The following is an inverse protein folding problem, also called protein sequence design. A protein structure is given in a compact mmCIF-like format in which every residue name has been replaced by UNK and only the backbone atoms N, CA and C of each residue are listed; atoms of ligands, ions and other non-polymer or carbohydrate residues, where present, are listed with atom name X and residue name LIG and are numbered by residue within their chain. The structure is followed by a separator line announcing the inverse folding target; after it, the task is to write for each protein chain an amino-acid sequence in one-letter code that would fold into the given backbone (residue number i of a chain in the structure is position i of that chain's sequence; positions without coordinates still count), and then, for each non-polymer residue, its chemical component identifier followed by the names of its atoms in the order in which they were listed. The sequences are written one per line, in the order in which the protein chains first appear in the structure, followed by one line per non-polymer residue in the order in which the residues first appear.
data_IF_345097527295
#
_entry.id   IF_345097527295
#
_cell.length_a   1.000
_cell.length_b   1.000
_cell.length_c   1.000
_cell.angle_alpha   90.00
_cell.angle_beta   90.00
_cell.angle_gamma   90.00
#
_symmetry.space_group_name_H-M   'P 1'
#
loop_
_entity.id
_entity.type
_entity.pdbx_description
1 polymer ?
#
# COMPACT_ATOMS: atom_id res chain seq x y z
N UNK A 1 -5.59 26.33 25.28
CA UNK A 1 -4.57 26.41 27.22
C UNK A 1 -3.36 25.36 26.81
N UNK A 2 -3.48 23.75 26.80
CA UNK A 2 -2.62 23.28 26.70
C UNK A 2 -1.56 22.59 25.86
N UNK A 3 -1.63 23.11 24.86
CA UNK A 3 -0.79 22.53 23.83
C UNK A 3 0.68 23.35 23.45
N UNK A 4 0.76 24.58 23.99
CA UNK A 4 1.61 25.46 24.07
C UNK A 4 3.12 24.02 24.62
N UNK A 5 3.04 23.50 25.73
CA UNK A 5 3.69 22.59 26.74
C UNK A 5 4.25 21.23 26.11
N UNK A 6 3.45 21.09 25.25
CA UNK A 6 3.71 19.58 24.66
C UNK A 6 4.95 19.69 23.94
N UNK A 7 5.66 18.45 25.06
CA UNK A 7 6.93 18.17 24.40
C UNK A 7 7.38 17.31 23.33
N UNK A 8 6.29 15.98 23.23
CA UNK A 8 6.07 15.06 22.37
C UNK A 8 4.82 14.57 22.16
N UNK A 9 4.85 14.63 20.66
CA UNK A 9 3.39 13.98 19.91
C UNK A 9 2.97 13.36 18.60
N UNK A 10 2.30 12.81 18.44
CA UNK A 10 2.09 12.12 17.05
C UNK A 10 0.49 12.00 16.93
N UNK A 11 0.54 12.03 15.48
CA UNK A 11 -0.81 12.51 14.95
C UNK A 11 -0.65 11.12 13.67
N UNK A 12 -1.28 10.19 13.70
CA UNK A 12 -2.07 9.28 12.99
C UNK A 12 -3.20 10.07 12.19
N UNK A 13 -3.47 9.54 10.83
CA UNK A 13 -4.43 10.13 9.49
C UNK A 13 -4.48 8.92 8.77
N UNK A 14 -5.23 8.56 8.62
CA UNK A 14 -5.37 7.33 7.03
C UNK A 14 -5.63 7.99 6.03
N UNK A 15 -6.76 8.95 6.62
CA UNK A 15 -7.33 9.65 4.95
C UNK A 15 -7.67 11.02 5.90
N UNK A 16 -6.75 11.80 5.66
CA UNK A 16 -7.42 13.15 5.37
C UNK A 16 -8.30 13.77 3.86
N UNK A 17 -9.38 13.24 4.34
CA UNK A 17 -10.28 13.29 2.74
C UNK A 17 -9.96 14.15 1.90
N UNK A 18 -10.22 15.48 2.25
CA UNK A 18 -9.96 16.98 1.26
C UNK A 18 -9.08 17.73 1.89
N UNK A 19 -8.28 18.63 0.63
CA UNK A 19 -7.54 19.36 1.03
C UNK A 19 -7.53 20.37 2.13
N UNK A 20 -8.91 20.89 2.58
CA UNK A 20 -9.20 21.84 3.81
C UNK A 20 -9.04 20.82 5.01
N UNK A 21 -8.91 19.79 5.57
CA UNK A 21 -8.53 19.03 6.62
C UNK A 21 -6.74 19.41 6.52
N UNK A 22 -6.25 18.87 5.49
CA UNK A 22 -4.56 19.22 5.97
C UNK A 22 -4.13 20.58 5.86
N UNK A 23 -4.08 21.24 4.92
CA UNK A 23 -3.70 22.93 5.18
C UNK A 23 -5.22 24.03 6.23
N UNK A 24 -5.80 23.44 6.28
CA UNK A 24 -6.60 24.31 7.39
C UNK A 24 -6.81 23.67 8.88
N UNK A 25 -6.63 22.50 9.03
CA UNK A 25 -6.86 22.12 10.55
C UNK A 25 -5.40 21.14 10.47
N UNK A 26 -4.67 20.38 10.11
CA UNK A 26 -2.99 19.79 10.54
C UNK A 26 -2.37 21.05 10.47
N UNK A 27 -2.14 21.82 9.69
CA UNK A 27 -0.88 22.44 9.99
C UNK A 27 -1.02 23.71 10.62
N UNK A 28 -2.33 24.50 10.75
CA UNK A 28 -2.67 25.01 12.44
C UNK A 28 -2.49 24.65 13.13
N UNK A 29 -2.59 23.40 13.59
CA UNK A 29 -2.68 22.57 14.85
C UNK A 29 -1.47 22.51 15.43
N UNK A 30 -0.50 22.54 14.41
CA UNK A 30 0.96 22.06 14.40
C UNK A 30 1.80 23.31 14.29
N UNK A 31 1.41 23.96 13.77
CA UNK A 31 1.70 25.70 14.36
C UNK A 31 2.27 26.02 15.26
N UNK A 32 0.67 25.87 16.51
CA UNK A 32 0.62 26.28 17.65
C UNK A 32 1.77 24.99 18.89
N UNK A 33 2.03 24.40 17.92
CA UNK A 33 3.20 23.53 19.04
C UNK A 33 4.32 23.90 19.11
N UNK A 34 4.55 25.12 19.46
CA UNK A 34 6.42 25.86 19.04
C UNK A 34 7.12 25.19 20.34
N UNK A 35 7.00 24.49 21.74
CA UNK A 35 8.04 23.84 22.27
C UNK A 35 8.25 22.40 22.18
N UNK A 36 7.58 22.06 20.81
CA UNK A 36 7.37 20.73 20.39
C UNK A 36 9.28 19.94 19.96
N UNK A 37 9.54 18.99 21.56
CA UNK A 37 10.83 18.77 20.61
C UNK A 37 10.66 17.71 20.17
N UNK A 38 9.78 16.78 20.11
CA UNK A 38 9.45 14.99 19.28
C UNK A 38 8.32 15.23 18.78
N UNK A 39 8.03 14.57 17.49
CA UNK A 39 7.02 14.86 16.72
C UNK A 39 7.17 13.57 15.66
N UNK A 40 5.84 13.06 15.63
CA UNK A 40 5.97 11.32 14.81
C UNK A 40 4.44 11.86 13.70
N UNK A 41 4.24 11.81 12.60
CA UNK A 41 3.27 11.68 11.36
C UNK A 41 3.26 11.14 10.88
N UNK A 42 1.94 10.61 10.93
CA UNK A 42 1.45 9.57 9.64
C UNK A 42 0.53 10.13 9.07
N UNK A 43 0.26 10.75 7.78
CA UNK A 43 -0.42 11.30 7.13
C UNK A 43 -0.96 11.05 5.84
N UNK A 44 -2.07 10.50 5.42
CA UNK A 44 -2.44 10.33 3.75
C UNK A 44 -3.56 11.25 3.52
N UNK A 45 -3.26 12.23 2.53
CA UNK A 45 -3.61 13.52 1.90
C UNK A 45 -4.27 13.13 0.63
N UNK A 46 -6.07 13.13 0.53
CA UNK A 46 -6.16 12.90 -0.59
C UNK A 46 -6.75 14.37 -1.14
N UNK A 47 -6.59 14.09 -2.49
CA UNK A 47 -7.10 15.25 -3.78
C UNK A 47 -6.60 16.54 -3.85
N UNK A 48 -4.83 16.75 -3.02
CA UNK A 48 -4.23 17.86 -2.94
C UNK A 48 -4.10 18.15 -3.86
N UNK A 49 -4.07 20.15 -4.85
CA UNK A 49 -3.92 20.49 -5.82
C UNK A 49 -2.49 20.86 -5.88
N UNK A 50 -1.62 19.79 -5.26
CA UNK A 50 -0.06 19.52 -5.06
C UNK A 50 0.76 18.65 -4.43
N UNK A 51 1.60 18.38 -4.34
CA UNK A 51 2.43 17.32 -3.39
C UNK A 51 2.80 18.18 -2.32
N UNK A 52 2.93 17.63 -1.18
CA UNK A 52 3.56 18.04 -0.26
C UNK A 52 5.13 17.68 -0.17
N UNK A 53 6.40 18.51 -0.64
CA UNK A 53 7.42 18.75 -0.46
C UNK A 53 8.20 19.05 0.92
N UNK A 54 9.93 19.12 0.53
CA UNK A 54 10.01 19.62 1.11
C UNK A 54 10.28 21.19 1.86
N UNK A 55 10.48 21.82 0.78
CA UNK A 55 9.91 23.55 0.44
C UNK A 55 8.63 23.36 1.76
N UNK A 56 7.66 22.82 1.48
CA UNK A 56 6.28 23.23 1.82
C UNK A 56 6.11 22.65 3.24
N UNK A 57 6.71 21.43 3.73
CA UNK A 57 7.23 20.69 5.11
C UNK A 57 8.39 21.54 5.78
N UNK A 58 9.12 22.37 5.53
CA UNK A 58 10.01 23.20 5.76
C UNK A 58 9.17 24.54 6.52
N UNK A 59 8.37 25.34 5.18
CA UNK A 59 7.82 26.67 5.25
C UNK A 59 6.24 26.42 6.47
N UNK A 60 5.98 25.08 6.09
CA UNK A 60 4.34 25.43 6.53
C UNK A 60 4.10 24.79 8.41
N UNK A 61 5.11 23.80 8.56
CA UNK A 61 5.40 23.17 10.16
C UNK A 61 6.75 23.47 10.67
N UNK A 62 8.23 22.36 9.96
CA UNK A 62 9.17 23.04 10.58
C UNK A 62 9.93 24.18 10.95
N UNK A 63 9.23 25.33 10.54
CA UNK A 63 9.65 26.82 10.81
C UNK A 63 9.05 27.00 12.08
N UNK A 64 7.86 26.66 12.17
CA UNK A 64 7.12 26.92 13.61
C UNK A 64 7.93 26.53 14.60
N UNK A 65 8.27 25.01 14.49
CA UNK A 65 8.66 24.55 15.82
C UNK A 65 10.39 24.49 15.98
N UNK A 66 11.07 25.60 16.27
CA UNK A 66 12.32 25.55 16.90
C UNK A 66 13.02 24.66 17.51
N UNK A 67 12.24 24.14 18.40
CA UNK A 67 12.41 23.08 19.74
C UNK A 67 12.90 21.73 18.78
N UNK A 68 12.23 21.05 17.44
CA UNK A 68 11.82 19.98 17.34
C UNK A 68 12.91 19.38 16.90
N UNK A 69 13.68 18.40 17.54
CA UNK A 69 14.64 17.86 17.48
C UNK A 69 14.58 16.03 16.38
N UNK A 70 13.73 15.80 17.07
CA UNK A 70 13.67 14.58 16.42
C UNK A 70 11.84 14.51 15.56
N UNK A 71 11.93 14.19 14.28
CA UNK A 71 11.17 14.24 13.46
C UNK A 71 10.79 12.68 12.75
N UNK A 72 9.85 12.37 12.91
CA UNK A 72 9.58 10.88 12.22
C UNK A 72 8.55 11.03 11.72
N UNK A 73 8.30 10.97 10.14
CA UNK A 73 7.13 11.16 9.50
C UNK A 73 6.90 10.21 7.77
N UNK A 74 5.63 10.01 8.04
CA UNK A 74 5.29 9.74 6.07
C UNK A 74 3.89 10.41 6.10
N UNK A 75 4.20 10.70 5.08
CA UNK A 75 3.11 11.40 4.31
C UNK A 75 2.78 11.32 2.87
N UNK A 76 1.94 11.04 2.81
CA UNK A 76 1.50 10.49 1.12
C UNK A 76 0.35 11.64 0.94
N UNK A 77 0.84 12.09 -0.38
CA UNK A 77 -0.15 13.20 -0.88
C UNK A 77 -0.62 12.61 -2.59
N UNK A 78 -1.88 12.28 -2.55
CA UNK A 78 -2.77 12.35 -3.81
C UNK A 78 -3.17 13.67 -4.21
N UNK A 79 -3.01 13.82 -5.75
CA UNK A 79 -2.96 15.04 -6.56
C UNK A 79 -3.84 14.33 -7.73
N UNK A 80 -5.12 15.17 -7.98
CA UNK A 80 -5.75 15.13 -9.46
C UNK A 80 -5.00 15.95 -10.36
N UNK A 81 -4.36 15.72 -11.63
CA UNK A 81 -3.82 16.61 -12.58
C UNK A 81 -4.91 16.98 -13.38
N UNK A 82 -5.24 18.42 -13.18
CA UNK A 82 -6.15 18.80 -13.84
C UNK A 82 -5.47 19.43 -15.08
N UNK A 83 -4.04 19.92 -14.81
CA UNK A 83 -3.55 20.53 -16.00
C UNK A 83 -2.15 20.36 -16.27
N UNK A 84 -1.43 20.59 -17.54
CA UNK A 84 -0.23 20.49 -18.44
C UNK A 84 0.73 20.48 -17.29
N UNK A 85 1.06 20.21 -15.92
CA UNK A 85 2.15 20.75 -15.40
C UNK A 85 3.40 19.79 -15.38
N UNK A 86 4.16 20.27 -15.05
CA UNK A 86 5.30 19.46 -15.65
C UNK A 86 5.30 18.39 -14.06
N UNK A 87 5.30 17.42 -14.64
CA UNK A 87 5.45 16.26 -13.09
C UNK A 87 6.80 16.06 -12.63
N UNK A 88 6.83 16.49 -11.02
CA UNK A 88 8.04 16.27 -10.62
C UNK A 88 8.40 14.81 -10.58
N UNK A 89 9.90 14.76 -11.12
CA UNK A 89 10.33 13.12 -10.56
C UNK A 89 10.29 12.64 -8.92
N UNK A 90 10.96 11.64 -8.48
CA UNK A 90 11.44 11.47 -7.25
C UNK A 90 12.51 12.56 -6.80
N UNK A 91 13.60 12.22 -7.95
CA UNK A 91 14.42 13.34 -7.54
C UNK A 91 14.35 14.81 -7.41
N UNK A 92 13.62 15.02 -8.26
CA UNK A 92 13.21 16.66 -8.18
C UNK A 92 12.47 16.79 -6.66
N UNK A 93 11.35 16.17 -5.80
CA UNK A 93 10.67 16.06 -4.62
C UNK A 93 12.54 15.28 -3.42
N UNK A 94 12.97 15.02 -4.01
CA UNK A 94 14.23 14.41 -3.10
C UNK A 94 15.37 15.53 -2.88
N UNK A 95 15.14 16.78 -4.21
CA UNK A 95 15.98 17.59 -3.86
C UNK A 95 15.72 18.42 -2.87
N UNK A 96 14.12 18.85 -3.12
CA UNK A 96 13.85 20.23 -1.87
C UNK A 96 14.23 20.17 -0.83
N UNK A 97 14.55 18.54 -0.06
CA UNK A 97 14.88 18.30 1.15
C UNK A 97 16.57 18.39 1.78
N UNK A 98 17.22 18.96 0.89
CA UNK A 98 18.45 19.13 0.93
C UNK A 98 19.22 20.43 2.08
N UNK A 99 17.95 21.21 2.59
CA UNK A 99 18.43 21.78 3.44
C UNK A 99 17.45 21.54 4.71
N UNK A 100 16.73 20.41 4.55
CA UNK A 100 16.33 20.07 6.09
C UNK A 100 17.12 19.38 6.93
N UNK A 101 17.14 19.90 8.30
CA UNK A 101 18.28 19.19 9.49
C UNK A 101 17.86 18.07 9.93
N UNK A 102 16.54 16.94 9.45
CA UNK A 102 16.17 16.14 10.03
C UNK A 102 16.13 15.24 9.25
N UNK A 103 17.21 13.83 9.42
CA UNK A 103 17.71 12.69 8.94
C UNK A 103 17.72 12.40 7.56
N UNK A 104 17.76 11.08 7.47
CA UNK A 104 17.33 10.38 5.95
C UNK A 104 15.96 10.32 5.32
N UNK A 105 15.81 10.54 4.37
CA UNK A 105 14.52 10.42 3.65
C UNK A 105 14.36 9.87 2.14
N UNK A 106 13.75 9.54 1.88
CA UNK A 106 13.51 8.91 0.50
C UNK A 106 11.86 9.68 -0.07
N UNK A 107 11.23 9.67 -1.04
CA UNK A 107 10.29 9.47 -1.57
C UNK A 107 10.06 8.16 -2.55
N UNK A 108 9.10 8.31 -2.74
CA UNK A 108 8.05 7.13 -4.11
C UNK A 108 6.81 8.57 -4.90
N UNK A 109 7.10 8.38 -6.27
CA UNK A 109 6.18 9.18 -6.81
C UNK A 109 5.39 8.13 -7.74
N UNK A 110 4.30 8.04 -7.78
CA UNK A 110 3.29 7.03 -8.63
C UNK A 110 2.28 7.89 -9.65
N UNK A 111 2.32 7.77 -10.48
CA UNK A 111 1.14 8.21 -11.29
C UNK A 111 0.13 6.76 -11.38
N UNK A 112 -1.09 7.26 -11.46
CA UNK A 112 -2.00 6.39 -11.61
C UNK A 112 -3.15 7.02 -12.75
N UNK A 113 -4.71 5.99 -12.85
CA UNK A 113 -5.69 6.69 -14.22
C UNK A 113 -5.13 7.09 -15.17
N UNK A 114 -4.38 6.38 -16.08
CA UNK A 114 -3.67 7.36 -17.56
C UNK A 114 -3.18 8.06 -16.90
N UNK A 115 -2.33 8.83 -15.73
CA UNK A 115 -1.60 9.95 -15.56
C UNK A 115 -2.36 11.29 -15.38
N UNK A 116 -3.69 10.84 -15.13
CA UNK A 116 -4.77 12.05 -14.47
C UNK A 116 -4.71 12.10 -12.92
N UNK A 117 -3.95 11.35 -12.18
CA UNK A 117 -4.20 11.53 -10.75
C UNK A 117 -2.18 10.30 -10.67
N UNK A 118 -1.59 11.31 -9.89
CA UNK A 118 -0.19 10.98 -9.08
C UNK A 118 -0.26 10.89 -7.29
N UNK A 119 0.31 9.90 -7.02
CA UNK A 119 0.44 10.30 -5.34
C UNK A 119 1.96 10.11 -5.13
N UNK A 120 2.31 10.99 -4.45
CA UNK A 120 3.57 11.44 -3.89
C UNK A 120 4.24 11.01 -2.27
N UNK A 121 4.58 9.50 -2.51
CA UNK A 121 5.32 9.40 -0.78
C UNK A 121 6.10 10.22 -0.16
N UNK A 122 6.52 10.74 0.56
CA UNK A 122 7.37 11.28 1.71
C UNK A 122 7.86 10.24 2.62
N UNK A 123 8.79 10.32 3.38
CA UNK A 123 9.20 9.32 4.85
C UNK A 123 10.55 9.99 5.39
N UNK A 124 10.70 9.87 6.55
CA UNK A 124 12.24 9.32 7.16
C UNK A 124 12.58 8.19 7.24
N UNK A 125 13.72 7.95 6.84
CA UNK A 125 14.56 6.47 6.99
C UNK A 125 15.55 6.80 8.39
N UNK A 126 15.05 5.14 8.88
CA UNK A 126 14.40 4.30 8.52
C UNK A 126 13.12 4.22 9.12
N UNK A 127 12.45 3.60 7.95
CA UNK A 127 10.55 3.63 7.91
C UNK A 127 10.26 3.14 8.99
N UNK A 128 9.50 3.23 9.87
CA UNK A 128 9.09 3.27 10.94
C UNK A 128 7.97 2.83 11.35
N UNK A 129 6.76 3.00 10.17
CA UNK A 129 5.37 2.89 10.57
C UNK A 129 5.06 1.30 10.18
N UNK A 130 3.90 0.83 10.65
CA UNK A 130 3.22 -0.28 10.32
C UNK A 130 2.91 -0.43 9.53
N UNK A 131 2.35 0.55 8.35
CA UNK A 131 1.36 0.41 6.92
C UNK A 131 2.26 1.37 6.10
N UNK A 132 1.62 0.74 4.85
CA UNK A 132 2.17 1.23 3.85
C UNK A 132 1.00 1.11 2.48
N UNK A 133 0.50 2.54 2.16
CA UNK A 133 -0.55 2.42 1.19
C UNK A 133 -0.94 2.98 0.13
N UNK A 134 -1.36 2.56 -1.13
CA UNK A 134 -1.14 2.91 -2.34
C UNK A 134 0.20 2.86 -3.23
N UNK A 135 0.96 1.63 -3.18
CA UNK A 135 2.21 1.65 -3.83
C UNK A 135 1.63 1.19 -5.40
N UNK A 136 2.70 1.55 -6.08
CA UNK A 136 2.90 0.84 -7.48
C UNK A 136 4.12 -0.49 -7.39
N UNK A 137 4.51 -0.54 -8.90
CA UNK A 137 5.37 -1.19 -9.33
C UNK A 137 6.82 -0.22 -9.07
N UNK A 138 7.02 0.51 -8.69
CA UNK A 138 7.64 1.36 -8.39
C UNK A 138 8.29 2.30 -7.08
N UNK A 139 8.12 0.83 -6.68
CA UNK A 139 8.60 1.49 -4.90
C UNK A 139 10.82 1.01 -4.60
N UNK A 140 11.08 1.80 -3.59
CA UNK A 140 12.86 1.44 -3.72
C UNK A 140 12.55 0.05 -3.36
N UNK A 141 14.07 -0.31 -3.81
CA UNK A 141 14.88 -1.76 -2.91
C UNK A 141 15.37 -1.37 -1.76
N UNK A 142 14.45 -0.89 -0.75
CA UNK A 142 15.06 -0.84 0.72
C UNK A 142 13.89 -2.20 1.20
N UNK A 143 14.86 -2.18 2.89
CA UNK A 143 13.63 -3.25 3.80
C UNK A 143 12.84 -2.69 4.44
N UNK A 144 11.71 -3.07 4.32
CA UNK A 144 10.49 -2.31 5.11
C UNK A 144 10.39 -3.28 6.41
N UNK A 145 10.85 -3.25 7.54
CA UNK A 145 11.06 -4.64 8.31
C UNK A 145 9.74 -3.86 9.58
N UNK A 146 8.94 -3.14 9.74
CA UNK A 146 8.12 -2.04 10.23
C UNK A 146 6.76 -2.36 9.40
N UNK A 147 7.06 -2.58 8.36
CA UNK A 147 5.02 -2.86 7.67
C UNK A 147 4.54 -4.13 7.70
N UNK A 148 3.61 -4.04 8.21
CA UNK A 148 2.55 -5.54 8.77
C UNK A 148 1.81 -5.24 7.93
N UNK A 149 0.99 -3.71 7.39
CA UNK A 149 -0.50 -3.75 6.12
C UNK A 149 0.04 -2.84 4.84
N UNK A 150 0.21 -3.48 3.63
CA UNK A 150 0.38 -2.92 2.69
C UNK A 150 -0.91 -3.40 1.83
N UNK A 151 -1.23 -1.73 0.72
CA UNK A 151 -2.11 -2.33 -0.07
C UNK A 151 -1.36 -1.29 -1.33
N UNK A 152 -1.42 -2.34 -2.37
CA UNK A 152 -1.08 -1.91 -3.97
C UNK A 152 -2.15 -1.72 -4.69
N UNK A 153 -1.94 -1.10 -5.60
CA UNK A 153 -2.62 -0.18 -6.66
C UNK A 153 -2.20 -0.34 -7.59
N UNK A 154 -2.77 -0.88 -8.78
CA UNK A 154 -1.90 -0.34 -10.02
C UNK A 154 -2.90 -0.59 -11.78
N UNK A 155 -2.97 0.23 -12.48
CA UNK A 155 -3.62 0.37 -13.56
C UNK A 155 -3.13 -0.55 -14.44
N UNK A 156 -1.41 -1.40 -14.51
CA UNK A 156 -1.05 -1.62 -15.50
C UNK A 156 -0.87 -3.33 -14.36
N UNK A 157 -0.71 -4.60 -15.70
CA UNK A 157 -0.57 -5.62 -14.89
C UNK A 157 0.83 -5.66 -14.24
N UNK A 158 0.84 -5.96 -12.91
CA UNK A 158 1.76 -6.41 -11.82
C UNK A 158 2.15 -7.73 -12.02
N UNK A 159 3.73 -8.00 -12.46
CA UNK A 159 3.82 -9.33 -12.90
C UNK A 159 4.16 -10.19 -11.81
N UNK A 160 5.06 -11.47 -11.96
CA UNK A 160 5.09 -11.84 -10.88
C UNK A 160 6.82 -11.67 -9.90
N UNK A 161 7.35 -11.09 -10.69
CA UNK A 161 8.29 -10.23 -10.05
C UNK A 161 8.44 -8.93 -9.33
N UNK A 162 6.99 -8.52 -9.40
CA UNK A 162 6.47 -7.41 -8.49
C UNK A 162 6.59 -8.08 -6.70
N UNK A 163 5.40 -9.43 -6.97
CA UNK A 163 5.29 -10.25 -5.74
C UNK A 163 6.73 -10.79 -5.29
N UNK A 164 7.49 -11.03 -6.05
CA UNK A 164 9.15 -11.54 -5.61
C UNK A 164 9.42 -10.05 -4.60
N UNK A 165 9.52 -8.97 -5.59
CA UNK A 165 9.70 -8.16 -4.56
C UNK A 165 8.91 -7.50 -3.29
N UNK A 166 7.96 -7.84 -3.48
CA UNK A 166 7.39 -7.46 -2.27
C UNK A 166 7.78 -8.43 -0.83
N UNK A 167 7.28 -9.96 -1.20
CA UNK A 167 8.26 -10.62 -0.34
C UNK A 167 9.33 -10.62 0.57
N UNK A 168 9.94 -9.93 -0.50
CA UNK A 168 11.52 -9.63 -0.24
C UNK A 168 11.93 -8.10 0.89
N UNK A 169 11.27 -7.32 0.47
CA UNK A 169 10.74 -6.31 1.42
C UNK A 169 10.17 -6.03 2.14
N UNK A 170 9.00 -6.88 2.09
CA UNK A 170 8.03 -6.36 3.19
C UNK A 170 7.81 -7.96 4.10
N UNK A 171 9.12 -7.94 4.90
CA UNK A 171 9.26 -9.54 5.50
C UNK A 171 8.05 -9.95 6.48
N UNK A 172 7.39 -8.97 7.15
CA UNK A 172 6.80 -8.95 8.27
C UNK A 172 5.33 -8.69 7.46
N UNK A 173 4.48 -8.70 6.44
CA UNK A 173 3.64 -8.37 5.77
C UNK A 173 2.93 -9.42 6.53
N UNK A 174 1.49 -8.44 6.94
CA UNK A 174 0.30 -9.82 7.82
C UNK A 174 -1.20 -9.47 6.71
N UNK A 175 -1.09 -7.92 6.32
CA UNK A 175 -2.15 -7.96 5.48
C UNK A 175 -1.86 -7.25 4.30
N UNK A 176 -2.05 -8.04 3.21
CA UNK A 176 -2.22 -7.30 2.06
C UNK A 176 -3.47 -7.77 1.16
N UNK A 177 -3.52 -6.41 0.83
CA UNK A 177 -4.87 -5.19 -0.50
C UNK A 177 -4.14 -5.24 -1.74
N UNK A 178 -4.42 -6.02 -2.79
CA UNK A 178 -4.38 -5.49 -4.18
C UNK A 178 -5.38 -5.44 -5.19
N UNK A 179 -5.23 -4.25 -5.64
CA UNK A 179 -6.42 -3.54 -6.18
C UNK A 179 -5.78 -3.45 -7.37
N UNK A 180 -6.60 -3.74 -8.89
CA UNK A 180 -6.42 -3.36 -10.04
C UNK A 180 -7.35 -3.80 -11.02
N UNK A 181 -9.15 -3.46 -10.70
CA UNK A 181 -10.35 -4.12 -11.64
C UNK A 181 -10.07 -2.81 -12.73
N UNK A 182 -9.49 -2.00 -12.85
CA UNK A 182 -9.28 -0.93 -14.12
C UNK A 182 -8.08 -1.10 -15.16
N UNK A 183 -7.61 -2.39 -15.10
CA UNK A 183 -6.57 -2.53 -15.59
C UNK A 183 -7.37 -3.56 -16.50
N UNK A 184 -7.09 -2.42 -18.30
CA UNK A 184 -7.23 -2.22 -19.50
C UNK A 184 -7.02 -3.55 -19.43
N UNK A 185 -7.87 -4.83 -19.62
CA UNK A 185 -7.28 -5.80 -20.50
C UNK A 185 -6.96 -5.79 -21.81
N UNK A 186 -5.75 -5.02 -22.52
CA UNK A 186 -4.53 -5.36 -23.40
C UNK A 186 -4.41 -6.65 -23.22
N UNK A 187 -5.22 -7.85 -23.52
CA UNK A 187 -5.67 -9.19 -24.11
C UNK A 187 -4.06 -9.85 -24.22
N UNK A 188 -3.73 -9.84 -23.41
CA UNK A 188 -2.39 -10.74 -23.46
C UNK A 188 -3.11 -12.38 -23.52
N UNK A 189 -3.18 -12.75 -24.85
CA UNK A 189 -4.22 -14.11 -24.34
C UNK A 189 -2.88 -15.09 -23.79
N UNK A 190 -2.89 -15.05 -22.57
CA UNK A 190 -1.91 -15.85 -21.43
C UNK A 190 -2.57 -16.92 -20.83
N UNK A 191 -3.85 -17.62 -21.28
CA UNK A 191 -4.15 -19.28 -21.20
C UNK A 191 -3.13 -20.18 -21.43
N UNK A 192 -2.39 -19.36 -22.98
CA UNK A 192 -1.37 -20.46 -23.64
C UNK A 192 -0.25 -20.01 -23.67
N UNK A 193 0.57 -18.97 -22.76
CA UNK A 193 1.77 -18.95 -22.74
C UNK A 193 2.39 -19.30 -21.86
N UNK A 194 1.97 -20.43 -21.42
CA UNK A 194 2.84 -22.20 -20.44
C UNK A 194 4.38 -22.37 -21.82
N UNK A 195 4.99 -21.38 -21.72
CA UNK A 195 6.47 -21.36 -22.11
C UNK A 195 7.05 -21.03 -20.86
N UNK A 196 7.80 -22.36 -20.21
CA UNK A 196 8.45 -22.71 -19.06
C UNK A 196 8.83 -22.10 -18.32
N UNK A 197 9.06 -21.03 -17.87
CA UNK A 197 9.37 -20.23 -17.05
C UNK A 197 9.24 -20.77 -15.67
N UNK A 198 10.23 -21.35 -14.65
CA UNK A 198 9.74 -22.02 -13.49
C UNK A 198 10.44 -20.61 -12.91
N UNK A 199 9.35 -19.90 -12.27
CA UNK A 199 9.46 -19.34 -11.03
C UNK A 199 9.28 -19.77 -9.75
N UNK A 200 10.31 -19.06 -9.40
CA UNK A 200 10.34 -19.50 -7.68
C UNK A 200 9.33 -19.53 -7.03
N UNK A 201 8.98 -20.61 -6.30
CA UNK A 201 7.48 -19.89 -5.50
C UNK A 201 7.62 -19.18 -4.30
N UNK A 202 6.84 -17.94 -3.99
CA UNK A 202 6.90 -16.93 -3.28
C UNK A 202 6.25 -17.64 -2.43
N UNK A 203 7.02 -16.69 -0.98
CA UNK A 203 6.88 -17.03 0.64
C UNK A 203 6.45 -15.48 1.05
N UNK A 204 5.18 -15.92 1.75
CA UNK A 204 4.42 -14.94 2.56
C UNK A 204 4.33 -15.66 3.73
N UNK A 205 5.73 -15.46 5.01
CA UNK A 205 5.46 -16.76 6.12
C UNK A 205 4.09 -15.82 7.22
N UNK A 206 4.11 -14.85 6.74
CA UNK A 206 3.30 -13.73 8.03
C UNK A 206 2.01 -13.76 7.68
N UNK A 207 2.03 -13.58 6.04
CA UNK A 207 0.66 -12.81 5.69
C UNK A 207 -0.73 -13.95 5.86
N UNK A 208 -1.35 -13.00 6.80
CA UNK A 208 -2.66 -13.61 7.66
C UNK A 208 -4.03 -12.80 6.83
N UNK A 209 -4.29 -12.21 6.25
CA UNK A 209 -5.30 -11.53 5.64
C UNK A 209 -4.79 -10.67 4.00
N UNK A 210 -5.30 -11.81 3.24
CA UNK A 210 -5.51 -11.13 1.78
C UNK A 210 -6.27 -10.59 1.60
N UNK A 211 -6.46 -9.59 0.46
CA UNK A 211 -7.62 -8.27 0.09
C UNK A 211 -7.38 -8.23 -1.24
N UNK A 212 -8.14 -9.30 -2.25
CA UNK A 212 -7.95 -8.98 -3.51
C UNK A 212 -9.32 -9.25 -4.13
N UNK A 213 -10.26 -8.27 -3.49
CA UNK A 213 -11.77 -8.10 -3.91
C UNK A 213 -11.67 -7.53 -5.22
N UNK A 214 -11.37 -6.31 -5.67
CA UNK A 214 -11.14 -5.74 -6.84
C UNK A 214 -10.14 -6.11 -7.81
N UNK A 215 -9.15 -7.52 -7.33
CA UNK A 215 -8.00 -7.98 -8.38
C UNK A 215 -8.37 -8.57 -9.15
N UNK A 216 -7.82 -8.88 -10.38
CA UNK A 216 -7.48 -9.45 -11.79
C UNK A 216 -7.50 -10.76 -11.15
N UNK A 217 -8.17 -11.92 -12.08
CA UNK A 217 -7.93 -13.40 -11.93
C UNK A 217 -6.77 -13.96 -11.71
N UNK A 218 -5.76 -12.93 -12.43
CA UNK A 218 -4.30 -13.50 -12.60
C UNK A 218 -3.87 -13.68 -11.31
N UNK A 219 -4.02 -12.05 -10.53
CA UNK A 219 -3.55 -12.42 -9.21
C UNK A 219 -3.91 -13.02 -8.25
N UNK A 220 -5.13 -13.74 -8.15
CA UNK A 220 -5.76 -14.63 -7.44
C UNK A 220 -5.07 -15.97 -7.76
N UNK A 221 -5.37 -16.16 -8.54
CA UNK A 221 -4.71 -17.46 -9.34
C UNK A 221 -2.84 -17.12 -8.69
N UNK A 222 -1.99 -16.52 -8.99
CA UNK A 222 -0.75 -15.99 -8.35
C UNK A 222 -1.02 -16.36 -6.91
N UNK A 223 -1.61 -16.00 -6.29
CA UNK A 223 -1.85 -16.06 -4.51
C UNK A 223 -2.23 -17.01 -4.13
N UNK A 224 -3.12 -17.73 -5.22
CA UNK A 224 -4.06 -18.83 -4.18
C UNK A 224 -2.81 -20.35 -4.56
N UNK A 225 -2.84 -20.39 -6.06
CA UNK A 225 -2.39 -21.63 -6.80
C UNK A 225 -1.02 -21.92 -5.65
N UNK A 226 -0.26 -22.78 -5.15
CA UNK A 226 0.91 -23.14 -4.14
C UNK A 226 1.95 -23.03 -5.17
N UNK A 227 1.92 -23.47 -6.36
CA UNK A 227 2.92 -23.92 -7.45
C UNK A 227 3.70 -22.73 -7.71
N UNK A 228 2.66 -21.21 -7.23
CA UNK A 228 3.01 -20.37 -7.26
C UNK A 228 3.90 -19.40 -5.96
N UNK A 229 2.73 -19.59 -5.27
CA UNK A 229 2.91 -18.73 -3.82
C UNK A 229 2.60 -19.73 -2.67
N UNK A 230 3.62 -19.72 -1.73
CA UNK A 230 2.82 -20.60 -0.19
C UNK A 230 2.64 -19.27 0.57
N UNK A 231 1.27 -19.77 1.30
CA UNK A 231 0.41 -19.00 2.41
C UNK A 231 0.27 -19.54 3.59
N UNK A 232 1.45 -19.96 4.24
CA UNK A 232 1.18 -20.74 5.77
C UNK A 232 -0.03 -20.03 6.95
N UNK A 233 0.01 -18.99 6.78
CA UNK A 233 -0.69 -18.67 8.03
C UNK A 233 -1.77 -17.83 7.33
N UNK A 234 -2.40 -17.76 5.97
CA UNK A 234 -3.14 -17.24 5.35
C UNK A 234 -4.93 -17.82 6.25
N UNK A 235 -5.02 -17.02 6.83
CA UNK A 235 -6.89 -17.30 7.73
C UNK A 235 -7.81 -16.70 7.01
N UNK A 236 -7.53 -15.44 6.66
CA UNK A 236 -8.32 -14.49 6.11
C UNK A 236 -8.55 -14.07 4.42
N UNK A 237 -9.66 -14.22 3.71
CA UNK A 237 -9.77 -14.06 1.89
C UNK A 237 -10.50 -13.06 1.68
N UNK A 238 -10.52 -12.15 1.11
CA UNK A 238 -11.71 -11.32 0.74
C UNK A 238 -11.30 -11.17 -0.74
N UNK A 239 -12.67 -12.03 -1.74
CA UNK A 239 -12.10 -12.09 -2.85
C UNK A 239 -13.69 -11.93 -3.59
N UNK A 240 -13.53 -11.57 -4.86
CA UNK A 240 -14.73 -11.67 -6.18
C UNK A 240 -15.68 -13.25 -5.98
N UNK A 241 -16.70 -13.94 -5.90
CA UNK A 241 -16.96 -15.07 -5.49
C UNK A 241 -16.73 -15.96 -7.16
N UNK A 242 -17.12 -14.82 -7.98
CA UNK A 242 -17.03 -15.71 -9.67
C UNK A 242 -15.51 -15.86 -9.94
N UNK A 243 -14.75 -15.03 -9.29
CA UNK A 243 -12.91 -15.44 -9.89
C UNK A 243 -12.84 -16.36 -9.16
N UNK A 244 -13.10 -16.36 -7.36
CA UNK A 244 -12.85 -17.30 -6.89
C UNK A 244 -12.98 -18.73 -7.52
N UNK A 245 -14.40 -18.68 -7.46
CA UNK A 245 -14.77 -19.76 -8.49
C UNK A 245 -14.21 -20.91 -9.09
N UNK A 246 -13.90 -19.60 -10.63
CA UNK A 246 -12.93 -19.64 -11.65
C UNK A 246 -11.62 -20.29 -10.98
N UNK A 247 -10.66 -19.75 -10.63
CA UNK A 247 -9.66 -20.20 -10.27
C UNK A 247 -9.42 -21.57 -9.29
N UNK A 248 -10.33 -21.61 -8.56
CA UNK A 248 -10.56 -23.34 -8.12
C UNK A 248 -11.10 -24.39 -9.00
N UNK A 249 -11.95 -23.82 -10.16
CA UNK A 249 -12.19 -24.79 -11.00
C UNK A 249 -13.71 -24.91 -10.33
N UNK A 250 -14.67 -24.34 -9.73
CA UNK A 250 -15.73 -24.91 -8.88
C UNK A 250 -15.13 -25.71 -7.83
N UNK A 251 -14.16 -25.13 -6.79
CA UNK A 251 -13.72 -25.76 -5.37
C UNK A 251 -13.34 -27.44 -5.94
N UNK A 252 -12.68 -27.43 -6.99
CA UNK A 252 -12.37 -28.88 -6.97
C UNK A 252 -10.59 -28.90 -7.74
N UNK A 253 -10.16 -28.02 -7.62
CA UNK A 253 -8.74 -27.72 -8.03
C UNK A 253 -7.66 -28.09 -6.34
N UNK A 254 -7.04 -29.42 -6.54
CA UNK A 254 -6.55 -29.66 -5.35
C UNK A 254 -5.21 -28.44 -4.76
N UNK A 255 -4.33 -27.97 -6.49
CA UNK A 255 -3.21 -26.67 -5.72
C UNK A 255 -3.74 -25.53 -5.55
N UNK A 256 -4.83 -25.36 -5.45
CA UNK A 256 -5.69 -23.93 -4.58
C UNK A 256 -5.51 -24.31 -3.02
N UNK A 257 -6.05 -25.45 -2.98
CA UNK A 257 -6.99 -25.60 -1.91
C UNK A 257 -5.86 -25.95 -0.55
N UNK A 258 -4.65 -26.06 -0.97
CA UNK A 258 -3.71 -25.92 0.47
C UNK A 258 -3.17 -24.53 0.61
N UNK A 259 -3.30 -23.24 -0.16
CA UNK A 259 -2.98 -22.61 0.41
C UNK A 259 -5.07 -21.84 1.38
N UNK A 260 -6.11 -22.43 0.75
CA UNK A 260 -7.17 -22.16 1.46
C UNK A 260 -7.91 -22.97 2.28
N UNK A 261 -6.70 -24.03 2.82
CA UNK A 261 -7.58 -24.73 3.80
C UNK A 261 -7.68 -24.87 5.38
N UNK A 262 -6.95 -23.43 5.39
CA UNK A 262 -6.42 -22.70 6.91
C UNK A 262 -7.71 -21.18 7.35
N UNK A 263 -8.73 -21.09 5.76
CA UNK A 263 -8.88 -19.82 5.90
C UNK A 263 -10.39 -19.92 6.32
N UNK A 264 -10.86 -19.01 7.70
CA UNK A 264 -11.73 -19.49 8.67
C UNK A 264 -12.87 -18.23 8.26
N UNK A 265 -12.29 -17.02 7.55
CA UNK A 265 -12.94 -15.86 7.29
C UNK A 265 -12.79 -15.74 5.52
N UNK A 266 -13.84 -16.03 5.37
CA UNK A 266 -14.15 -15.50 3.65
C UNK A 266 -15.50 -14.61 3.77
N UNK A 267 -14.78 -13.75 3.05
CA UNK A 267 -15.51 -12.29 2.44
C UNK A 267 -15.67 -11.93 0.84
N UNK A 268 -17.01 -12.36 0.65
CA UNK A 268 -17.05 -11.73 -0.94
C UNK A 268 -18.10 -11.53 -1.16
N UNK A 269 -18.40 -10.66 -2.20
CA UNK A 269 -19.26 -9.87 -3.20
C UNK A 269 -20.75 -10.23 -3.22
N UNK A 270 -20.51 -11.47 -2.86
CA UNK A 270 -22.07 -12.20 -3.29
C UNK A 270 -22.46 -12.93 -2.06
N UNK A 271 -24.14 -13.43 -1.37
CA UNK A 271 -24.01 -14.33 -0.75
C UNK A 271 -23.79 -15.76 -1.03
N UNK A 272 -22.80 -16.26 -0.14
CA UNK A 272 -22.15 -17.83 -0.50
C UNK A 272 -23.58 -18.59 -0.37
N UNK A 273 -23.33 -19.89 -1.43
CA UNK A 273 -23.93 -21.20 -1.15
C UNK A 273 -23.23 -21.92 -0.75
N UNK A 274 -23.07 -22.73 0.41
CA UNK A 274 -22.33 -23.47 1.16
C UNK A 274 -22.34 -24.57 0.28
N UNK A 275 -22.03 -25.26 -0.64
CA UNK A 275 -22.05 -26.62 -0.84
C UNK A 275 -21.38 -27.59 -0.53
N UNK A 276 -21.27 -29.15 -0.47
CA UNK A 276 -20.36 -30.08 0.34
C UNK A 276 -18.92 -29.37 -0.20
N UNK A 277 -18.77 -29.25 -1.52
CA UNK A 277 -17.20 -28.86 -2.09
C UNK A 277 -17.16 -27.81 -1.49
N UNK A 278 -17.48 -26.63 -1.69
CA UNK A 278 -16.87 -25.52 -0.50
C UNK A 278 -16.62 -25.91 1.01
N UNK A 279 -17.37 -26.64 1.35
CA UNK A 279 -17.19 -26.78 2.67
C UNK A 279 -16.23 -27.65 2.66
N UNK A 280 -15.70 -28.51 2.06
CA UNK A 280 -14.29 -29.50 1.76
C UNK A 280 -13.04 -28.30 1.59
N UNK A 281 -13.00 -27.65 0.83
CA UNK A 281 -12.43 -26.39 0.03
C UNK A 281 -11.83 -25.66 1.25
N UNK A 282 -12.84 -25.37 2.25
CA UNK A 282 -12.87 -23.87 3.41
C UNK A 282 -13.10 -24.67 4.63
N UNK A 283 -12.45 -25.86 5.14
CA UNK A 283 -12.99 -27.08 6.46
C UNK A 283 -13.06 -25.92 7.89
N UNK A 284 -12.37 -25.13 7.53
CA UNK A 284 -12.23 -23.93 8.72
C UNK A 284 -12.94 -23.08 9.16
N UNK A 285 -14.09 -23.05 7.88
CA UNK A 285 -15.19 -21.87 8.09
C UNK A 285 -16.52 -22.48 8.45
#
# INVERSE_FOLDING_TARGET
GELHNLKCFSLVSYDVTMNYDYDDLVVPLLRRMIHLEKLTLYLRILRRNAFVDGTHLENEILDYMPQLHTFKFYISTQETIFSSFPRKSNSDIERTFTNIKYGQMASIIDSFSGGLEAICHIYSLPFTFSRLEMITTHFPMIVFDTVTHLSAYDMIPMEHEFFIRISQTFRMLKYFSIQNDRSLSLKRNEWESDKNVYYSIIEFPHLISLDVMCANIDYIAQFLLETKTHLPCLTELKVNYYRLKKVTMNFTRDTTRRNCCKINRLFVNVPIVFSKNVMEYFPSL
#
